data_IF_017723498958
#
_entry.id   IF_017723498958
#
_cell.length_a   1.000
_cell.length_b   1.000
_cell.length_c   1.000
_cell.angle_alpha   90.00
_cell.angle_beta   90.00
_cell.angle_gamma   90.00
#
_symmetry.space_group_name_H-M   'P 1'
#
loop_
_entity.id
_entity.type
_entity.pdbx_description
1 polymer ?
#
# COMPACT_ATOMS: atom_id res chain seq x y z
N UNK A 1 3.49 -6.90 10.64
CA UNK A 1 4.65 -6.84 10.21
C UNK A 1 4.97 -5.74 9.30
N UNK A 2 5.11 -6.45 8.19
CA UNK A 2 5.64 -5.18 7.01
C UNK A 2 4.77 -4.41 7.48
N UNK A 3 3.35 -3.82 7.41
CA UNK A 3 3.15 -2.38 7.49
C UNK A 3 3.40 -1.36 8.47
N UNK A 4 3.96 -2.19 9.29
CA UNK A 4 4.69 -1.49 10.66
C UNK A 4 6.03 -0.83 10.27
N UNK A 5 6.80 -2.02 9.75
CA UNK A 5 7.49 -1.65 9.21
C UNK A 5 8.18 -0.79 8.18
N UNK A 6 7.10 -0.73 7.39
CA UNK A 6 6.35 0.13 5.99
C UNK A 6 6.45 1.53 6.62
N UNK A 7 5.73 2.10 7.72
CA UNK A 7 4.92 3.15 8.17
C UNK A 7 6.11 3.81 8.48
N UNK A 8 7.17 3.17 9.13
CA UNK A 8 8.61 3.58 10.04
C UNK A 8 10.02 3.90 8.79
N UNK A 9 9.66 3.35 7.81
CA UNK A 9 10.73 3.66 6.52
C UNK A 9 10.09 4.83 5.90
N UNK A 10 8.98 4.77 6.03
CA UNK A 10 7.75 6.19 4.72
C UNK A 10 8.03 7.86 6.33
N UNK A 11 8.22 7.48 7.30
CA UNK A 11 8.73 8.81 8.09
C UNK A 11 10.08 9.15 8.26
N UNK A 12 11.28 7.72 8.15
CA UNK A 12 12.31 8.58 8.18
C UNK A 12 12.69 9.03 7.44
N UNK A 13 12.52 9.08 6.00
CA UNK A 13 12.41 10.26 4.53
C UNK A 13 12.50 12.00 5.73
N UNK A 14 11.38 12.14 6.14
CA UNK A 14 11.22 13.17 7.13
C UNK A 14 12.05 13.54 8.27
N UNK A 15 12.33 12.71 8.81
CA UNK A 15 12.41 12.44 10.30
C UNK A 15 14.45 12.94 10.21
N UNK A 16 15.25 11.81 9.34
CA UNK A 16 16.38 11.22 9.28
C UNK A 16 16.72 12.08 7.99
N UNK A 17 16.65 12.18 6.90
CA UNK A 17 16.53 12.79 5.67
C UNK A 17 16.20 14.24 5.31
N UNK A 18 15.82 15.06 5.94
CA UNK A 18 15.02 15.98 5.95
C UNK A 18 15.40 17.08 4.37
N UNK A 19 17.11 17.10 4.59
CA UNK A 19 17.53 17.96 3.30
C UNK A 19 17.60 16.95 2.28
N UNK A 20 17.31 16.04 2.05
CA UNK A 20 17.15 14.78 1.04
C UNK A 20 16.09 14.85 0.62
N UNK A 21 14.94 15.21 1.37
CA UNK A 21 13.89 15.24 0.86
C UNK A 21 13.23 16.74 0.46
N UNK A 22 13.90 17.85 1.26
CA UNK A 22 13.68 19.05 0.61
C UNK A 22 14.29 19.12 -0.39
N UNK A 23 15.78 18.31 -1.15
CA UNK A 23 15.69 18.92 -2.10
C UNK A 23 15.34 17.82 -3.88
N UNK A 24 14.95 16.73 -3.48
CA UNK A 24 14.25 15.68 -4.08
C UNK A 24 12.33 15.43 -4.24
N UNK A 25 12.37 16.08 -2.97
CA UNK A 25 10.83 15.83 -3.09
C UNK A 25 9.74 16.08 -3.64
N UNK A 26 9.93 17.12 -4.81
CA UNK A 26 8.88 17.05 -5.74
C UNK A 26 9.04 16.11 -6.85
N UNK A 27 9.72 15.47 -7.16
CA UNK A 27 9.99 14.23 -7.82
C UNK A 27 9.90 12.88 -6.94
N UNK A 28 10.05 12.55 -5.76
CA UNK A 28 10.26 11.39 -5.13
C UNK A 28 9.02 11.58 -4.46
N UNK A 29 8.99 12.95 -3.56
CA UNK A 29 7.92 12.13 -3.03
C UNK A 29 6.00 12.59 -3.71
N UNK A 30 5.74 12.74 -4.79
CA UNK A 30 4.53 12.48 -5.45
C UNK A 30 4.66 11.27 -5.68
N UNK A 31 5.65 10.65 -6.21
CA UNK A 31 5.92 8.64 -6.65
C UNK A 31 5.42 8.05 -5.07
N UNK A 32 5.88 8.67 -4.26
CA UNK A 32 5.45 8.08 -3.07
C UNK A 32 3.55 8.09 -2.53
N UNK A 33 3.70 9.35 -2.59
CA UNK A 33 1.76 10.01 -2.60
C UNK A 33 1.21 8.81 -3.25
N UNK A 34 1.75 8.19 -4.87
CA UNK A 34 0.46 7.87 -5.45
C UNK A 34 0.87 5.97 -5.04
N UNK A 35 1.71 6.09 -4.73
CA UNK A 35 2.20 4.00 -4.28
C UNK A 35 1.31 3.82 -3.27
N UNK A 36 1.14 4.86 -2.13
CA UNK A 36 0.19 5.27 -0.61
C UNK A 36 -1.27 5.42 -1.00
N UNK A 37 -1.40 6.17 -1.80
CA UNK A 37 -3.09 6.15 -2.30
C UNK A 37 -3.63 4.91 -3.16
N UNK A 38 -2.79 4.41 -4.27
CA UNK A 38 -3.55 3.73 -5.08
C UNK A 38 -2.96 2.30 -4.70
N UNK A 39 -1.81 1.64 -4.39
CA UNK A 39 -1.75 0.71 -4.34
C UNK A 39 -1.69 -0.01 -2.59
N UNK A 40 -1.18 1.19 -1.69
CA UNK A 40 -1.64 0.44 -0.13
C UNK A 40 -2.98 0.36 0.06
N UNK A 41 -4.16 1.42 -0.37
CA UNK A 41 -4.71 1.95 0.13
C UNK A 41 -5.87 0.69 -0.67
N UNK A 42 -5.83 0.42 -1.60
CA UNK A 42 -6.42 -1.00 -2.29
C UNK A 42 -6.21 -2.00 -2.03
N UNK A 43 -4.59 -2.60 -1.50
CA UNK A 43 -4.33 -3.58 -0.62
C UNK A 43 -4.73 -3.89 0.62
N UNK A 44 -4.40 -2.35 1.47
CA UNK A 44 -5.17 -2.51 3.04
C UNK A 44 -6.78 -2.53 3.00
N UNK A 45 -7.47 -2.21 1.89
CA UNK A 45 -8.76 -2.73 1.72
C UNK A 45 -9.42 -4.01 1.51
N UNK A 46 -8.87 -4.47 0.31
CA UNK A 46 -9.06 -5.68 0.28
C UNK A 46 -8.35 -6.89 1.19
N UNK A 47 -7.40 -6.53 1.79
CA UNK A 47 -6.81 -7.90 2.81
C UNK A 47 -7.97 -8.04 4.21
N UNK A 48 -8.69 -6.32 4.12
CA UNK A 48 -9.97 -6.49 4.91
C UNK A 48 -11.20 -7.36 4.30
N UNK A 49 -11.36 -7.19 2.96
CA UNK A 49 -12.50 -7.19 2.56
C UNK A 49 -12.56 -8.86 2.55
N UNK A 50 -11.17 -9.50 2.66
CA UNK A 50 -10.71 -10.76 2.21
C UNK A 50 -10.94 -11.70 3.42
N UNK A 51 -10.11 -10.97 4.30
CA UNK A 51 -10.24 -11.99 5.84
C UNK A 51 -11.76 -11.95 6.05
N UNK A 52 -12.50 -10.87 5.88
CA UNK A 52 -13.78 -10.71 7.15
C UNK A 52 -14.85 -11.73 5.97
N UNK A 53 -14.57 -11.47 4.65
CA UNK A 53 -15.30 -12.12 3.17
C UNK A 53 -16.34 -13.43 3.41
N UNK A 54 -15.26 -14.44 4.07
CA UNK A 54 -16.10 -16.19 3.69
C UNK A 54 -17.23 -16.39 3.86
N UNK A 55 -18.21 -15.90 5.17
CA UNK A 55 -18.99 -15.85 4.83
C UNK A 55 -20.33 -15.14 4.40
N UNK A 56 -19.25 -13.68 3.65
CA UNK A 56 -20.64 -12.80 3.10
C UNK A 56 -20.24 -12.54 1.75
N UNK A 57 -19.61 -13.09 0.62
CA UNK A 57 -19.21 -12.82 -0.18
C UNK A 57 -19.58 -14.65 -0.98
N UNK A 58 -20.15 -14.17 -2.16
CA UNK A 58 -19.88 -15.81 -2.94
C UNK A 58 -18.21 -16.27 -3.08
N UNK A 59 -18.20 -17.24 -3.67
CA UNK A 59 -16.64 -18.22 -3.97
C UNK A 59 -16.38 -17.23 -4.79
N UNK A 60 -17.06 -16.95 -5.91
CA UNK A 60 -16.04 -16.11 -6.79
C UNK A 60 -15.90 -14.84 -6.74
N UNK A 61 -16.21 -14.16 -6.15
CA UNK A 61 -15.98 -12.75 -5.63
C UNK A 61 -14.97 -12.82 -4.43
N UNK A 62 -15.02 -13.80 -3.79
CA UNK A 62 -13.77 -14.11 -2.57
C UNK A 62 -12.42 -14.34 -3.17
N UNK A 63 -12.68 -15.11 -4.54
CA UNK A 63 -11.57 -15.35 -5.57
C UNK A 63 -11.08 -14.48 -5.80
N UNK A 64 -12.34 -13.24 -6.44
CA UNK A 64 -11.70 -11.68 -7.02
C UNK A 64 -10.64 -10.93 -6.10
N UNK A 65 -11.89 -11.00 -5.17
CA UNK A 65 -11.01 -10.05 -3.92
C UNK A 65 -9.49 -10.40 -3.73
N UNK A 66 -9.13 -11.69 -3.40
CA UNK A 66 -7.62 -12.40 -3.04
C UNK A 66 -6.81 -11.67 -4.44
N UNK A 67 -7.31 -12.29 -5.68
CA UNK A 67 -6.53 -11.53 -7.31
C UNK A 67 -6.41 -9.83 -6.83
N UNK A 68 -7.25 -9.19 -6.74
CA UNK A 68 -6.95 -7.75 -6.56
C UNK A 68 -6.16 -7.53 -5.20
N UNK A 69 -5.57 -8.17 -4.39
CA UNK A 69 -4.97 -7.86 -3.27
C UNK A 69 -3.56 -8.59 -3.92
N UNK A 70 -3.27 -9.29 -4.71
CA UNK A 70 -1.69 -9.79 -5.32
C UNK A 70 -1.78 -9.12 -6.44
N UNK A 71 -3.18 -8.38 -7.28
CA UNK A 71 -2.58 -7.00 -8.39
C UNK A 71 -2.26 -6.00 -7.49
N UNK A 72 -2.77 -5.48 -6.26
CA UNK A 72 -2.00 -4.29 -5.72
C UNK A 72 -0.99 -4.28 -5.31
N UNK A 73 -0.24 -5.55 -4.58
CA UNK A 73 0.94 -5.84 -3.66
C UNK A 73 1.99 -5.61 -5.20
N UNK A 74 1.38 -6.12 -6.12
CA UNK A 74 2.68 -5.98 -7.38
C UNK A 74 2.78 -4.75 -7.74
N UNK A 75 1.25 -3.71 -7.85
CA UNK A 75 1.79 -2.48 -8.28
C UNK A 75 2.67 -1.56 -7.24
N UNK A 76 2.43 -2.02 -6.20
CA UNK A 76 3.40 -1.09 -4.76
C UNK A 76 4.80 -1.27 -5.28
N UNK A 77 4.86 -2.93 -5.87
CA UNK A 77 6.21 -2.87 -5.91
C UNK A 77 6.80 -2.27 -7.32
N UNK A 78 6.27 -2.00 -8.32
CA UNK A 78 6.62 -1.39 -9.32
C UNK A 78 6.44 -0.06 -9.13
#
# INVERSE_FOLDING_TARGET
>A
LGVVTGITLEFQFGTNWSRYSMYVGDIFGSLLAIEATAAFFLESTFIGVWHFGWDKLSPKAHAITAWLVAGASNLSAI
#
